data_IF_840515149712
#
_entry.id   IF_840515149712
#
_cell.length_a   1.000
_cell.length_b   1.000
_cell.length_c   1.000
_cell.angle_alpha   90.00
_cell.angle_beta   90.00
_cell.angle_gamma   90.00
#
_symmetry.space_group_name_H-M   'P 1'
#
loop_
_entity.id
_entity.type
_entity.pdbx_description
1 polymer ?
#
# COMPACT_ATOMS: atom_id res chain seq x y z
N UNK A 1 -25.21 -31.90 17.85
CA UNK A 1 -25.72 -30.78 16.92
C UNK A 1 -25.26 -29.28 17.07
N UNK A 2 -25.50 -29.05 18.17
CA UNK A 2 -25.44 -27.37 18.74
C UNK A 2 -23.92 -26.76 18.39
N UNK A 3 -22.44 -27.67 19.25
CA UNK A 3 -21.84 -26.95 19.00
C UNK A 3 -20.86 -27.32 17.53
N UNK A 4 -21.32 -28.29 16.60
CA UNK A 4 -21.14 -28.03 15.30
C UNK A 4 -22.05 -26.98 14.18
N UNK A 5 -22.62 -26.62 14.45
CA UNK A 5 -23.47 -25.05 14.19
C UNK A 5 -22.38 -23.68 15.17
N UNK A 6 -21.79 -23.94 16.05
CA UNK A 6 -21.62 -22.51 16.49
C UNK A 6 -19.84 -22.62 15.51
N UNK A 7 -19.24 -23.93 15.42
CA UNK A 7 -18.10 -24.02 14.37
C UNK A 7 -18.09 -23.15 13.41
N UNK A 8 -19.15 -23.39 12.73
CA UNK A 8 -19.82 -23.08 11.28
C UNK A 8 -19.81 -21.98 11.07
N UNK A 9 -20.12 -21.28 12.09
CA UNK A 9 -20.82 -19.65 12.17
C UNK A 9 -19.67 -18.85 12.55
N UNK A 10 -18.76 -19.50 13.50
CA UNK A 10 -17.18 -18.74 13.78
C UNK A 10 -16.27 -18.74 12.14
N UNK A 11 -16.55 -19.93 11.44
CA UNK A 11 -15.66 -20.04 10.23
C UNK A 11 -16.58 -19.04 9.10
N UNK A 12 -17.94 -18.83 9.41
CA UNK A 12 -18.31 -18.13 7.90
C UNK A 12 -17.94 -16.62 8.59
N UNK A 13 -17.49 -15.92 9.56
CA UNK A 13 -17.20 -14.74 10.21
C UNK A 13 -16.12 -14.32 9.97
N UNK A 14 -14.86 -15.00 9.71
CA UNK A 14 -13.99 -14.75 9.16
C UNK A 14 -13.91 -14.65 7.89
N UNK A 15 -14.69 -14.99 6.72
CA UNK A 15 -13.88 -14.60 5.12
C UNK A 15 -15.26 -13.57 5.16
N UNK A 16 -16.66 -13.29 6.03
CA UNK A 16 -17.13 -12.31 5.96
C UNK A 16 -16.69 -11.26 7.05
N UNK A 17 -16.12 -11.38 7.72
CA UNK A 17 -15.10 -9.74 7.94
C UNK A 17 -14.44 -9.30 6.99
N UNK A 18 -13.04 -10.45 6.62
CA UNK A 18 -12.34 -10.34 5.50
C UNK A 18 -13.18 -9.34 4.26
N UNK A 19 -14.23 -9.83 3.72
CA UNK A 19 -14.86 -8.82 2.55
C UNK A 19 -15.38 -7.72 2.77
N UNK A 20 -16.26 -7.50 4.10
CA UNK A 20 -17.04 -6.41 4.64
C UNK A 20 -15.26 -5.47 4.63
N UNK A 21 -14.33 -5.98 5.49
CA UNK A 21 -12.82 -4.64 5.05
C UNK A 21 -12.60 -4.43 4.28
N UNK A 22 -12.53 -5.04 3.13
CA UNK A 22 -12.53 -5.02 1.68
C UNK A 22 -13.00 -3.81 1.02
N UNK A 23 -14.48 -4.38 0.94
CA UNK A 23 -15.47 -3.57 0.67
C UNK A 23 -15.74 -2.10 1.53
N UNK A 24 -15.24 -2.08 2.63
CA UNK A 24 -15.34 -0.43 3.07
C UNK A 24 -13.97 -0.03 2.90
N UNK A 25 -13.04 -0.81 2.41
CA UNK A 25 -11.64 0.52 1.55
C UNK A 25 -11.53 0.59 0.77
N UNK A 26 -12.61 -0.07 -0.40
CA UNK A 26 -12.49 -0.24 -1.93
C UNK A 26 -12.29 1.63 -2.61
N UNK A 27 -13.16 2.04 -1.55
CA UNK A 27 -13.22 3.80 -2.24
C UNK A 27 -11.91 4.51 -1.73
N UNK A 28 -11.20 3.68 -1.26
CA UNK A 28 -9.83 4.73 -0.95
C UNK A 28 -8.78 4.76 -2.23
N UNK A 29 -8.93 3.69 -3.34
CA UNK A 29 -8.55 3.81 -4.50
C UNK A 29 -8.92 5.01 -5.19
N UNK A 30 -9.54 5.37 -5.09
CA UNK A 30 -10.51 6.34 -5.90
C UNK A 30 -10.23 8.06 -5.27
N UNK A 31 -9.50 7.88 -3.87
CA UNK A 31 -9.18 9.17 -3.40
C UNK A 31 -7.62 9.43 -4.27
N UNK A 32 -7.66 10.88 -4.59
CA UNK A 32 -6.51 11.73 -5.08
C UNK A 32 -5.32 12.09 -3.88
N UNK A 33 -3.96 11.91 -4.78
CA UNK A 33 -3.07 12.47 -3.41
C UNK A 33 -3.19 14.33 -3.32
N UNK A 34 -2.89 14.16 -1.48
CA UNK A 34 -3.09 15.72 -1.11
C UNK A 34 -1.43 16.24 -1.42
N UNK A 35 -1.63 17.92 -1.33
CA UNK A 35 -0.34 18.07 -1.50
C UNK A 35 0.63 18.90 -0.07
N UNK A 36 0.49 17.97 1.05
CA UNK A 36 0.90 18.25 2.10
C UNK A 36 2.46 17.33 2.43
N UNK A 37 2.49 16.29 2.38
CA UNK A 37 3.06 14.78 2.47
C UNK A 37 3.40 14.45 1.05
N UNK A 38 2.14 14.22 0.61
CA UNK A 38 2.34 13.22 -0.62
C UNK A 38 3.48 13.56 -1.71
N UNK A 39 3.36 14.96 -2.00
CA UNK A 39 4.90 15.16 -2.96
C UNK A 39 5.57 14.66 -3.09
N UNK A 40 5.90 14.33 -1.61
CA UNK A 40 7.74 13.96 -1.76
C UNK A 40 7.41 12.35 -1.90
N UNK A 41 6.74 11.68 -1.84
CA UNK A 41 6.45 9.71 -1.49
C UNK A 41 5.43 9.38 -3.26
N UNK A 42 4.99 10.45 -4.03
CA UNK A 42 4.29 10.50 -4.92
C UNK A 42 4.82 10.13 -6.49
N UNK A 43 3.97 10.00 -7.42
CA UNK A 43 4.18 9.85 -8.57
C UNK A 43 5.33 11.39 -9.36
N UNK A 44 5.33 12.33 -8.72
CA UNK A 44 6.30 13.42 -8.53
C UNK A 44 7.77 12.61 -8.70
N UNK A 45 8.47 11.89 -8.11
CA UNK A 45 9.61 11.11 -7.73
C UNK A 45 9.86 10.27 -8.75
N UNK A 46 11.14 10.58 -9.79
CA UNK A 46 11.13 9.68 -10.88
C UNK A 46 11.70 8.41 -10.54
N UNK A 47 12.41 7.93 -9.19
CA UNK A 47 12.70 6.58 -8.63
C UNK A 47 11.69 5.84 -8.26
N UNK A 48 10.68 6.66 -7.45
CA UNK A 48 9.62 6.13 -7.13
C UNK A 48 8.52 5.34 -8.79
N UNK A 49 8.28 6.39 -9.53
CA UNK A 49 7.50 6.11 -10.63
C UNK A 49 8.60 5.09 -11.65
N UNK A 50 9.80 4.91 -11.32
CA UNK A 50 10.76 3.63 -12.30
C UNK A 50 10.62 2.45 -11.54
N UNK A 51 9.83 2.44 -10.56
CA UNK A 51 9.41 1.32 -9.73
C UNK A 51 11.07 0.52 -9.10
N UNK A 52 11.06 -0.98 -9.10
CA UNK A 52 11.94 -1.47 -8.33
C UNK A 52 12.81 -1.78 -9.07
N UNK A 53 13.70 -0.59 -9.49
CA UNK A 53 14.79 -0.72 -10.54
C UNK A 53 16.07 -0.36 -9.73
N UNK A 54 17.85 -1.18 -10.05
CA UNK A 54 18.71 -1.09 -9.21
C UNK A 54 19.02 0.42 -8.33
N UNK A 55 18.48 1.36 -9.70
CA UNK A 55 18.67 2.72 -9.03
C UNK A 55 18.07 3.59 -7.94
N UNK A 56 16.54 2.96 -7.96
CA UNK A 56 15.78 3.11 -7.32
C UNK A 56 15.79 2.68 -5.95
N UNK A 57 16.38 1.05 -5.67
CA UNK A 57 16.78 0.72 -4.16
C UNK A 57 17.81 1.64 -3.62
N UNK A 58 18.63 1.73 -4.81
CA UNK A 58 20.05 2.68 -3.93
C UNK A 58 19.11 3.25 -3.45
N UNK A 59 18.54 4.53 -4.32
CA UNK A 59 18.02 6.02 -4.07
C UNK A 59 17.47 5.87 -2.69
N UNK A 60 16.05 4.42 -2.77
CA UNK A 60 15.53 3.76 -0.87
C UNK A 60 16.42 4.03 0.09
N UNK A 61 17.71 3.18 0.14
CA UNK A 61 18.58 2.88 1.08
C UNK A 61 19.42 4.45 1.47
N UNK A 62 19.58 5.51 0.37
CA UNK A 62 20.44 6.23 0.90
C UNK A 62 19.74 7.75 0.67
N UNK A 63 18.66 7.92 0.54
CA UNK A 63 17.86 9.26 0.59
C UNK A 63 17.29 9.52 2.26
N UNK A 64 16.71 10.81 2.31
CA UNK A 64 17.00 11.88 3.40
C UNK A 64 15.97 12.35 3.33
N UNK A 65 15.24 12.34 1.94
CA UNK A 65 14.35 13.62 1.46
C UNK A 65 13.22 14.38 2.45
N UNK A 66 12.83 13.00 3.00
CA UNK A 66 11.98 13.17 3.67
C UNK A 66 12.19 13.64 5.25
N UNK A 67 13.38 13.68 5.90
CA UNK A 67 13.54 14.31 7.20
C UNK A 67 14.14 12.59 7.81
N UNK A 68 13.09 11.87 7.81
CA UNK A 68 13.52 10.50 7.97
C UNK A 68 14.39 9.24 6.93
N UNK A 69 15.15 8.50 7.52
CA UNK A 69 15.49 7.49 6.73
C UNK A 69 14.53 6.70 6.82
N UNK A 70 13.93 5.99 5.49
CA UNK A 70 12.46 4.99 5.72
C UNK A 70 12.97 3.93 4.32
N UNK A 71 13.86 3.08 4.27
CA UNK A 71 14.20 2.78 2.97
C UNK A 71 13.05 1.66 2.69
N UNK A 72 12.48 0.94 3.72
CA UNK A 72 11.15 0.13 3.29
C UNK A 72 9.96 0.89 2.89
N UNK A 73 10.01 1.76 3.36
CA UNK A 73 8.75 2.98 3.04
C UNK A 73 9.02 3.19 1.42
N UNK A 74 9.95 3.33 1.37
CA UNK A 74 10.19 3.55 -0.65
C UNK A 74 10.82 2.93 -1.23
N UNK A 75 10.35 1.52 -0.68
CA UNK A 75 10.71 0.16 -1.45
C UNK A 75 9.13 -0.13 -1.83
N UNK A 76 8.37 0.15 -0.46
CA UNK A 76 6.73 0.10 -0.78
C UNK A 76 5.70 0.99 -1.62
N UNK A 77 6.04 2.17 -1.60
CA UNK A 77 5.67 2.81 -2.76
C UNK A 77 6.42 2.77 -4.01
N UNK A 78 7.44 2.36 -4.66
CA UNK A 78 8.32 2.10 -5.24
C UNK A 78 7.51 0.54 -6.50
N UNK A 79 7.15 -0.62 -5.11
CA UNK A 79 6.30 -1.75 -5.71
C UNK A 79 5.01 -1.29 -6.23
N UNK A 80 4.41 -0.35 -5.39
CA UNK A 80 2.74 -0.15 -5.64
C UNK A 80 3.05 0.73 -6.90
N UNK A 81 3.69 1.88 -7.11
CA UNK A 81 3.91 2.06 -8.26
C UNK A 81 4.37 1.45 -9.34
N UNK A 82 4.60 0.19 -9.35
CA UNK A 82 4.95 -0.92 -10.19
C UNK A 82 4.38 -1.87 -10.75
N UNK A 83 3.27 -2.07 -9.94
CA UNK A 83 2.04 -3.02 -9.55
C UNK A 83 0.81 -2.27 -10.19
N UNK A 84 0.68 -1.02 -9.83
CA UNK A 84 -0.81 0.01 -9.82
C UNK A 84 -0.39 0.85 -10.88
N UNK A 85 0.59 1.20 -11.61
CA UNK A 85 1.27 2.35 -12.07
C UNK A 85 1.32 3.50 -11.36
N UNK A 86 2.03 5.17 -12.55
CA UNK A 86 2.53 5.92 -11.57
C UNK A 86 0.84 6.94 -11.19
N UNK A 87 0.78 7.14 -9.62
CA UNK A 87 -0.09 7.94 -9.29
C UNK A 87 -1.46 6.85 -9.22
N UNK A 88 -1.22 5.65 -8.82
CA UNK A 88 -2.37 4.96 -7.91
C UNK A 88 -2.40 5.35 -6.17
#
# INVERSE_FOLDING_TARGET
MERATKKLHILLLYPALFFLTLFAFEQVRQCKFTNTDDIKFTAKNPYVQAGLTPESIRYAFTTTTTANWMPLTWLSVMADSQIFGPGS
#
